data_IF_833750683094
#
_entry.id   IF_833750683094
#
_cell.length_a   1.000
_cell.length_b   1.000
_cell.length_c   1.000
_cell.angle_alpha   90.00
_cell.angle_beta   90.00
_cell.angle_gamma   90.00
#
_symmetry.space_group_name_H-M   'P 1'
#
loop_
_entity.id
_entity.type
_entity.pdbx_description
1 polymer ?
#
# COMPACT_ATOMS: atom_id res chain seq x y z
N UNK A 1 25.68 0.05 24.69
CA UNK A 1 25.33 0.67 23.42
C UNK A 1 26.34 -0.38 22.30
N UNK A 2 25.21 -1.19 21.82
CA UNK A 2 25.54 -1.75 20.67
C UNK A 2 24.71 -0.97 19.29
N UNK A 3 25.33 -0.20 18.44
CA UNK A 3 24.77 0.19 17.06
C UNK A 3 24.63 -0.97 16.38
N UNK A 4 23.69 -1.37 16.30
CA UNK A 4 23.66 -2.39 14.91
C UNK A 4 23.91 -2.30 13.66
N UNK A 5 25.14 -2.56 13.39
CA UNK A 5 26.52 -2.37 12.21
C UNK A 5 25.06 -2.93 11.04
N UNK A 6 24.46 -2.15 9.88
CA UNK A 6 24.35 -2.62 8.43
C UNK A 6 23.90 -4.27 8.80
N UNK A 7 22.27 -3.74 8.93
CA UNK A 7 21.28 -4.95 8.27
C UNK A 7 20.47 -4.29 7.08
N UNK A 8 21.92 -3.70 6.13
CA UNK A 8 21.02 -2.99 4.68
C UNK A 8 21.72 -3.95 3.54
N UNK A 9 20.78 -4.54 3.15
CA UNK A 9 21.21 -6.32 2.30
C UNK A 9 21.94 -5.52 1.01
N UNK A 10 23.35 -5.70 1.11
CA UNK A 10 24.41 -5.70 -0.13
C UNK A 10 23.51 -5.56 -1.51
N UNK A 11 22.44 -6.32 -1.87
CA UNK A 11 21.72 -6.10 -3.12
C UNK A 11 21.33 -4.95 -3.47
N UNK A 12 21.33 -3.91 -2.12
CA UNK A 12 20.62 -2.91 -3.20
C UNK A 12 21.72 -1.74 -2.77
N UNK A 13 22.93 -1.69 -2.32
CA UNK A 13 23.95 -0.57 -2.04
C UNK A 13 23.77 0.43 -3.27
N UNK A 14 23.92 1.53 -3.59
CA UNK A 14 24.39 2.02 -4.22
C UNK A 14 23.17 2.00 -5.70
N UNK A 15 22.54 1.40 -5.31
CA UNK A 15 21.12 1.87 -6.44
C UNK A 15 19.72 1.88 -5.74
N UNK A 16 20.00 2.08 -4.87
CA UNK A 16 18.35 2.41 -3.70
C UNK A 16 17.78 3.28 -4.49
N UNK A 17 18.46 4.46 -4.23
CA UNK A 17 17.83 5.75 -5.05
C UNK A 17 17.29 5.56 -6.58
N UNK A 18 18.02 5.03 -7.04
CA UNK A 18 17.52 4.64 -8.54
C UNK A 18 16.28 3.76 -8.38
N UNK A 19 16.27 2.80 -7.62
CA UNK A 19 15.26 1.77 -7.81
C UNK A 19 13.89 2.53 -6.71
N UNK A 20 14.14 3.06 -5.89
CA UNK A 20 13.05 4.30 -5.09
C UNK A 20 12.76 5.35 -6.55
N UNK A 21 13.64 5.62 -7.17
CA UNK A 21 12.94 6.96 -7.68
C UNK A 21 12.28 5.68 -9.16
N UNK A 22 12.42 4.79 -10.22
CA UNK A 22 11.82 3.97 -10.67
C UNK A 22 10.36 3.66 -9.87
N UNK A 23 10.48 3.38 -8.81
CA UNK A 23 8.70 3.18 -8.00
C UNK A 23 8.31 4.15 -7.83
N UNK A 24 8.47 5.66 -8.13
CA UNK A 24 7.65 6.86 -7.74
C UNK A 24 7.41 7.05 -9.13
N UNK A 25 8.77 7.15 -9.95
CA UNK A 25 8.20 7.17 -11.45
C UNK A 25 6.73 6.57 -12.29
N UNK A 26 7.02 5.09 -11.86
CA UNK A 26 5.70 3.93 -12.16
C UNK A 26 4.38 4.67 -11.58
N UNK A 27 4.54 4.49 -10.24
CA UNK A 27 3.36 5.38 -9.17
C UNK A 27 2.96 6.33 -9.65
N UNK A 28 3.79 7.38 -10.26
CA UNK A 28 3.30 8.78 -10.83
C UNK A 28 2.71 8.55 -12.30
N UNK A 29 2.60 7.37 -12.91
CA UNK A 29 2.14 7.51 -13.83
C UNK A 29 3.53 7.90 -15.13
N UNK A 30 4.37 8.16 -14.73
CA UNK A 30 5.37 8.91 -15.52
C UNK A 30 6.30 7.93 -15.99
N UNK A 31 6.72 6.91 -15.56
CA UNK A 31 7.82 5.84 -16.26
C UNK A 31 7.69 6.62 -17.90
N UNK A 32 8.72 5.62 -18.62
CA UNK A 32 9.03 5.92 -19.91
C UNK A 32 8.27 5.42 -21.08
N UNK A 33 7.86 3.98 -20.24
CA UNK A 33 6.83 2.86 -20.55
C UNK A 33 5.16 3.33 -20.64
N UNK A 34 5.22 4.29 -19.58
CA UNK A 34 3.88 5.12 -18.97
C UNK A 34 3.55 5.92 -19.89
N UNK A 35 4.51 6.71 -20.89
CA UNK A 35 4.65 8.12 -21.70
C UNK A 35 4.16 7.56 -23.13
N UNK A 36 3.27 8.16 -23.63
CA UNK A 36 2.57 7.76 -24.71
C UNK A 36 2.90 9.41 -25.19
N UNK A 37 3.22 9.26 -27.06
CA UNK A 37 3.44 10.75 -27.70
C UNK A 37 1.94 11.12 -28.04
N UNK A 38 1.15 10.49 -28.11
CA UNK A 38 -0.16 10.55 -28.78
C UNK A 38 -1.61 11.79 -27.59
N UNK A 39 -0.81 11.62 -26.00
CA UNK A 39 -2.12 11.90 -25.01
C UNK A 39 -2.68 13.64 -25.00
N UNK A 40 -2.11 13.74 -26.21
CA UNK A 40 -2.56 15.50 -26.60
C UNK A 40 -4.02 16.28 -26.68
N UNK A 41 -5.04 14.33 -27.06
CA UNK A 41 -6.02 14.70 -27.24
C UNK A 41 -6.90 13.77 -27.32
N UNK A 42 -7.75 13.86 -26.26
CA UNK A 42 -8.94 12.89 -25.59
C UNK A 42 -8.89 11.59 -26.55
N UNK A 43 -8.28 10.45 -26.63
CA UNK A 43 -8.81 9.21 -26.41
C UNK A 43 -8.47 8.37 -25.41
N UNK A 44 -9.33 7.82 -24.79
CA UNK A 44 -8.94 6.87 -23.65
C UNK A 44 -7.60 5.87 -23.79
N UNK A 45 -6.69 5.85 -23.08
CA UNK A 45 -6.36 4.56 -23.38
C UNK A 45 -6.20 3.47 -23.75
N UNK A 46 -5.83 2.72 -24.63
CA UNK A 46 -5.94 1.58 -25.10
C UNK A 46 -6.05 0.38 -24.25
N UNK A 47 -7.17 0.03 -23.99
CA UNK A 47 -7.28 -1.29 -23.23
C UNK A 47 -6.53 -1.98 -22.31
N UNK A 48 -5.35 -2.62 -23.60
CA UNK A 48 -4.41 -3.25 -23.39
C UNK A 48 -3.29 -2.33 -22.09
N UNK A 49 -3.30 -1.37 -22.47
CA UNK A 49 -2.42 -0.16 -21.66
C UNK A 49 -3.14 0.25 -20.46
N UNK A 50 -4.36 0.20 -20.27
CA UNK A 50 -4.65 -0.12 -18.90
C UNK A 50 -4.05 -0.99 -18.35
N UNK A 51 -4.20 -1.91 -18.63
CA UNK A 51 -3.94 -3.65 -18.44
C UNK A 51 -1.94 -3.66 -17.88
N UNK A 52 -1.70 -2.99 -19.09
CA UNK A 52 -0.31 -2.85 -18.81
C UNK A 52 0.12 -1.98 -17.25
N UNK A 53 -0.30 -0.72 -17.24
CA UNK A 53 -0.32 -0.12 -16.41
C UNK A 53 -0.71 -0.62 -15.02
N UNK A 54 -1.81 -1.13 -14.97
CA UNK A 54 -2.04 -1.53 -13.60
C UNK A 54 -1.34 -2.99 -13.59
N UNK A 55 -0.57 -3.29 -13.58
CA UNK A 55 0.75 -4.99 -13.83
C UNK A 55 1.46 -3.84 -13.24
N UNK A 56 2.22 -2.92 -13.83
CA UNK A 56 3.45 -1.88 -13.24
C UNK A 56 3.06 -1.31 -11.67
N UNK A 57 2.17 -1.12 -11.79
CA UNK A 57 1.66 0.09 -10.54
C UNK A 57 1.53 -0.95 -9.36
N UNK A 58 0.96 -2.42 -9.88
CA UNK A 58 0.96 -3.54 -9.19
C UNK A 58 2.24 -4.08 -7.97
N UNK A 59 3.31 -3.90 -9.46
CA UNK A 59 4.71 -4.36 -9.35
C UNK A 59 5.44 -3.31 -8.55
N UNK A 60 5.14 -2.19 -8.46
CA UNK A 60 5.62 -0.62 -8.37
C UNK A 60 5.34 -1.15 -6.38
N UNK A 61 4.05 -1.33 -6.21
CA UNK A 61 3.66 -1.44 -4.59
C UNK A 61 4.39 -2.50 -3.92
N UNK A 62 4.05 -3.76 -4.76
CA UNK A 62 5.54 -4.80 -4.48
C UNK A 62 6.72 -4.90 -3.78
N UNK A 63 6.98 -3.78 -4.70
CA UNK A 63 8.72 -3.48 -4.10
C UNK A 63 8.63 -2.49 -3.41
N UNK A 64 7.84 -1.51 -3.29
CA UNK A 64 8.25 -0.74 -1.78
C UNK A 64 7.90 -1.19 -0.81
N UNK A 65 7.57 -2.56 -0.64
CA UNK A 65 6.98 -3.21 0.31
C UNK A 65 8.04 -4.28 1.03
N UNK A 66 8.63 -4.60 -0.36
CA UNK A 66 9.68 -5.65 -0.09
C UNK A 66 10.92 -4.40 0.06
N UNK A 67 11.02 -3.26 -0.22
CA UNK A 67 12.17 -2.43 0.33
C UNK A 67 11.90 -2.32 1.88
N UNK A 68 10.91 -1.95 2.12
CA UNK A 68 10.19 -1.62 3.51
C UNK A 68 10.58 -2.78 4.35
N UNK A 69 10.43 -4.27 3.77
CA UNK A 69 10.63 -5.58 4.97
C UNK A 69 11.90 -5.32 4.84
N UNK A 70 12.82 -5.21 3.87
CA UNK A 70 14.45 -5.36 3.83
C UNK A 70 15.15 -4.54 4.40
N UNK A 71 14.83 -3.07 4.23
CA UNK A 71 15.45 -1.79 5.35
C UNK A 71 14.84 -1.22 5.83
N UNK A 72 13.94 -1.64 6.60
CA UNK A 72 12.95 -1.04 7.46
C UNK A 72 13.36 0.83 7.51
N UNK A 73 13.76 1.64 8.52
CA UNK A 73 14.22 2.95 8.73
C UNK A 73 15.09 3.45 7.46
N UNK A 74 16.07 2.44 7.35
CA UNK A 74 16.75 3.00 6.09
C UNK A 74 16.05 4.20 4.75
N UNK A 75 15.10 4.01 4.76
CA UNK A 75 14.14 4.35 3.29
C UNK A 75 12.84 5.22 4.05
N UNK A 76 13.15 5.75 5.05
CA UNK A 76 12.11 6.79 5.75
C UNK A 76 11.71 8.00 5.33
N UNK A 77 12.91 8.18 4.34
CA UNK A 77 13.02 9.23 3.78
C UNK A 77 11.96 9.85 2.67
N UNK A 78 12.06 8.63 1.97
CA UNK A 78 11.20 7.90 0.74
C UNK A 78 9.53 7.70 1.10
N UNK A 79 9.69 7.69 2.65
CA UNK A 79 8.35 6.56 3.09
C UNK A 79 7.17 7.68 2.91
N UNK A 80 7.30 9.17 2.99
CA UNK A 80 6.15 9.66 2.61
C UNK A 80 5.87 10.15 1.48
N UNK A 81 6.43 10.33 0.58
CA UNK A 81 5.75 10.33 -0.78
C UNK A 81 5.64 8.61 -0.92
N UNK A 82 5.64 7.58 -0.67
CA UNK A 82 5.09 6.51 -1.20
C UNK A 82 3.80 5.84 -0.59
N UNK A 83 3.41 6.37 0.35
CA UNK A 83 2.54 6.76 1.15
C UNK A 83 1.72 7.50 0.39
N UNK A 84 1.80 8.81 0.21
CA UNK A 84 0.52 9.45 -0.44
C UNK A 84 0.48 9.25 -2.12
N UNK A 85 1.91 8.38 -2.98
CA UNK A 85 1.50 7.87 -3.96
C UNK A 85 0.69 6.51 -4.00
N UNK A 86 0.84 5.85 -3.11
CA UNK A 86 0.13 4.47 -3.01
C UNK A 86 -1.50 5.27 -2.47
N UNK A 87 -1.84 5.61 -1.35
CA UNK A 87 -2.67 6.44 -0.91
C UNK A 87 -3.85 7.34 -2.39
N UNK A 88 -3.26 7.69 -3.29
CA UNK A 88 -3.95 8.26 -4.33
C UNK A 88 -4.52 7.00 -5.29
N UNK A 89 -4.50 5.77 -5.01
CA UNK A 89 -5.17 4.60 -5.99
C UNK A 89 -6.51 4.62 -5.26
N UNK A 90 -6.43 4.63 -3.39
CA UNK A 90 -7.69 4.79 -3.47
C UNK A 90 -8.54 5.66 -3.70
N UNK A 91 -8.31 6.99 -4.11
CA UNK A 91 -9.20 7.93 -4.46
C UNK A 91 -9.45 7.95 -5.98
N UNK A 92 -9.01 6.99 -6.61
CA UNK A 92 -9.33 6.67 -8.15
C UNK A 92 -10.29 6.66 -8.35
N UNK A 93 -11.61 6.63 -9.26
CA UNK A 93 -12.83 6.26 -9.76
C UNK A 93 -12.85 5.00 -9.96
N UNK A 94 -12.48 4.21 -10.23
CA UNK A 94 -12.41 2.99 -11.08
C UNK A 94 -11.36 1.79 -10.69
N UNK A 95 -10.54 1.87 -9.07
CA UNK A 95 -9.07 1.38 -9.33
C UNK A 95 -9.89 -0.10 -9.59
N UNK A 96 -8.63 -0.87 -10.28
CA UNK A 96 -8.82 -2.44 -10.42
C UNK A 96 -8.34 -3.22 -9.00
N UNK A 97 -9.45 -4.08 -8.30
CA UNK A 97 -9.44 -4.76 -6.72
C UNK A 97 -7.89 -5.07 -6.78
N UNK A 98 -6.99 -5.47 -7.47
CA UNK A 98 -5.91 -5.98 -7.07
C UNK A 98 -5.13 -4.94 -6.85
N UNK A 99 -5.07 -3.67 -7.67
CA UNK A 99 -4.14 -2.65 -7.36
C UNK A 99 -4.30 -2.29 -5.94
N UNK A 100 -5.79 -2.17 -5.51
CA UNK A 100 -6.30 -2.02 -4.29
C UNK A 100 -5.63 -2.80 -2.89
N UNK A 101 -5.80 -3.98 -3.06
CA UNK A 101 -4.91 -4.99 -3.01
C UNK A 101 -4.03 -5.46 -2.12
N UNK A 102 -3.14 -4.52 -3.33
CA UNK A 102 -1.42 -4.50 -2.98
C UNK A 102 -1.02 -2.90 -2.65
N UNK A 103 -2.10 -2.20 -2.60
CA UNK A 103 -1.87 -0.81 -1.82
C UNK A 103 -1.94 -0.84 -0.23
N UNK A 104 -2.99 -1.87 -0.24
CA UNK A 104 -3.61 -1.94 1.19
C UNK A 104 -2.25 -2.75 1.75
N UNK A 105 -1.73 -3.73 1.56
CA UNK A 105 -0.93 -4.19 1.80
C UNK A 105 0.12 -3.47 2.21
N UNK A 106 0.84 -2.86 1.11
CA UNK A 106 2.10 -2.01 0.95
C UNK A 106 1.49 -0.62 1.80
N UNK A 107 0.28 -0.10 2.11
CA UNK A 107 0.61 0.93 2.70
C UNK A 107 0.41 0.51 4.46
N UNK A 108 0.08 -0.85 5.31
CA UNK A 108 0.40 -1.03 6.23
C UNK A 108 1.38 -1.34 6.35
N UNK A 109 2.40 -2.31 5.83
CA UNK A 109 3.67 -2.35 5.91
C UNK A 109 4.86 -1.64 6.11
N UNK A 110 4.29 0.00 5.16
CA UNK A 110 4.98 1.15 5.33
C UNK A 110 4.77 1.62 6.84
N UNK A 111 3.52 1.48 7.47
CA UNK A 111 2.99 2.02 8.94
C UNK A 111 3.78 0.83 9.71
N UNK A 112 3.68 -0.09 9.64
CA UNK A 112 4.30 -1.36 10.73
C UNK A 112 6.17 -0.98 10.65
N UNK A 113 6.60 -0.26 9.50
CA UNK A 113 8.54 -0.63 9.83
C UNK A 113 8.99 0.99 10.09
N UNK A 114 7.73 2.08 9.77
CA UNK A 114 7.73 3.15 9.80
C UNK A 114 8.65 4.18 11.31
N UNK A 115 9.63 4.38 11.86
CA UNK A 115 9.88 5.13 12.94
C UNK A 115 9.45 6.72 13.10
N UNK A 116 8.85 6.80 11.88
CA UNK A 116 8.53 8.86 11.86
C UNK A 116 7.20 8.39 12.58
N UNK A 117 6.97 9.36 13.32
CA UNK A 117 5.61 9.84 13.96
C UNK A 117 4.61 10.12 12.21
N UNK A 118 3.62 8.68 12.35
CA UNK A 118 2.30 9.08 11.16
C UNK A 118 1.37 9.17 11.54
N UNK A 119 0.88 9.85 12.61
CA UNK A 119 -0.19 9.58 13.32
C UNK A 119 -1.32 10.52 12.55
N UNK A 120 -0.98 11.01 11.33
CA UNK A 120 -2.02 12.13 10.83
C UNK A 120 -2.16 10.98 9.28
N UNK A 121 -1.04 10.86 8.89
CA UNK A 121 -1.40 9.63 7.87
C UNK A 121 -2.09 8.74 7.83
N UNK A 122 -1.94 7.93 9.52
CA UNK A 122 -2.87 7.01 10.17
C UNK A 122 -4.18 7.31 9.58
N UNK A 123 -5.09 8.41 9.99
CA UNK A 123 -6.27 8.56 9.64
C UNK A 123 -6.72 8.83 8.17
N UNK A 124 -5.85 9.38 7.48
CA UNK A 124 -5.95 9.41 6.27
C UNK A 124 -6.26 8.21 5.18
N UNK A 125 -5.29 7.43 5.70
CA UNK A 125 -5.68 5.64 5.42
C UNK A 125 -6.46 4.95 5.71
N UNK A 126 -7.51 5.26 7.16
CA UNK A 126 -8.33 4.86 7.26
C UNK A 126 -9.58 5.01 6.57
N UNK A 127 -9.54 6.54 6.75
CA UNK A 127 -10.52 7.10 5.62
C UNK A 127 -10.73 6.68 3.80
N UNK A 128 -9.34 6.16 3.83
CA UNK A 128 -8.82 5.49 2.19
C UNK A 128 -9.23 4.80 2.02
N UNK A 129 -9.26 3.63 3.06
CA UNK A 129 -9.58 2.10 3.10
C UNK A 129 -11.18 1.74 3.67
N UNK A 130 -11.78 2.60 4.41
CA UNK A 130 -13.42 2.37 4.21
C UNK A 130 -14.11 1.70 3.61
N UNK A 131 -14.16 2.11 2.27
CA UNK A 131 -14.69 1.85 0.87
C UNK A 131 -14.13 0.13 0.86
N UNK A 132 -13.49 -0.21 1.12
CA UNK A 132 -13.36 -1.68 0.60
C UNK A 132 -14.16 -2.63 1.66
N UNK A 133 -14.50 -2.44 2.67
CA UNK A 133 -15.47 -2.96 3.60
C UNK A 133 -16.57 -2.60 3.14
N UNK A 134 -17.38 -2.14 2.65
CA UNK A 134 -18.78 -1.90 1.81
C UNK A 134 -18.63 -2.77 0.50
N UNK A 135 -19.02 -4.42 0.53
CA UNK A 135 -19.01 -5.00 -0.34
C UNK A 135 -20.43 -5.46 -0.53
N UNK A 136 -20.84 -5.55 -1.94
CA UNK A 136 -22.15 -6.79 -2.07
C UNK A 136 -21.83 -8.32 -1.46
N UNK A 137 -23.15 -8.84 -1.83
CA UNK A 137 -22.87 -10.20 -0.92
C UNK A 137 -22.22 -11.65 -2.16
N UNK A 138 -22.13 -10.31 -3.53
CA UNK A 138 -21.51 -11.43 -4.36
C UNK A 138 -20.56 -10.64 -5.01
N UNK A 139 -19.60 -9.68 -4.40
CA UNK A 139 -18.75 -9.46 -4.79
C UNK A 139 -17.33 -10.18 -4.89
N UNK A 140 -16.75 -9.95 -6.27
CA UNK A 140 -15.82 -10.74 -7.37
C UNK A 140 -14.62 -10.93 -6.27
N UNK A 141 -14.01 -11.93 -6.37
CA UNK A 141 -12.99 -12.58 -5.34
C UNK A 141 -12.03 -11.07 -4.98
N UNK A 142 -11.31 -10.73 -5.82
CA UNK A 142 -10.21 -9.58 -5.93
C UNK A 142 -10.79 -8.44 -4.71
N UNK A 143 -12.37 -8.28 -5.01
CA UNK A 143 -12.52 -7.15 -4.03
C UNK A 143 -12.56 -7.79 -2.60
N UNK A 144 -13.16 -8.71 -2.62
CA UNK A 144 -12.80 -9.56 -0.92
C UNK A 144 -11.54 -9.84 -0.46
N UNK A 145 -10.13 -9.86 -1.71
CA UNK A 145 -9.07 -10.12 -1.11
C UNK A 145 -8.65 -8.51 -0.49
N UNK A 146 -8.61 -7.88 -1.64
CA UNK A 146 -8.75 -6.11 -1.02
C UNK A 146 -9.26 -6.13 0.26
N UNK A 147 -10.14 -6.63 0.96
CA UNK A 147 -11.07 -6.66 1.96
C UNK A 147 -10.11 -6.85 3.02
N UNK A 148 -9.51 -8.25 2.89
CA UNK A 148 -9.08 -8.96 3.87
C UNK A 148 -7.13 -8.04 4.34
N UNK A 149 -6.37 -7.54 3.18
CA UNK A 149 -5.65 -6.57 2.88
C UNK A 149 -5.66 -5.11 3.57
N UNK A 150 -7.16 -4.55 3.86
CA UNK A 150 -7.32 -3.49 4.22
C UNK A 150 -7.66 -3.72 5.78
N UNK A 151 -7.98 -4.66 6.45
CA UNK A 151 -8.28 -5.68 7.43
C UNK A 151 -6.33 -5.96 8.30
N UNK A 152 -5.88 -6.03 7.28
CA UNK A 152 -4.29 -6.64 7.88
C UNK A 152 -3.40 -5.33 8.00
N UNK A 153 -3.67 -4.16 7.19
CA UNK A 153 -3.56 -2.56 7.27
C UNK A 153 -4.41 -2.11 8.52
N UNK A 154 -5.49 -1.60 8.63
CA UNK A 154 -5.70 -1.39 9.85
C UNK A 154 -5.52 -2.51 11.20
N UNK A 155 -4.95 -4.07 11.42
CA UNK A 155 -4.22 -3.99 12.40
C UNK A 155 -2.98 -3.51 12.72
N UNK A 156 -2.20 -3.41 11.74
CA UNK A 156 -0.82 -3.09 11.70
C UNK A 156 -0.83 -1.27 12.09
N UNK A 157 -1.70 -0.89 11.41
CA UNK A 157 -2.06 0.64 12.54
C UNK A 157 -2.33 0.77 13.63
N UNK A 158 -3.08 -0.36 13.94
CA UNK A 158 -3.74 -0.19 15.54
C UNK A 158 -2.41 -0.66 16.35
N UNK A 159 -1.64 -1.63 16.27
CA UNK A 159 -0.55 -1.90 16.75
C UNK A 159 0.99 -0.90 16.66
N UNK A 160 0.68 -0.21 15.95
CA UNK A 160 1.84 0.64 15.70
C UNK A 160 1.97 2.01 16.75
N UNK A 161 0.28 2.98 16.91
CA UNK A 161 0.11 3.48 17.69
C UNK A 161 -1.58 3.75 17.88
N UNK A 162 -1.41 3.05 19.11
CA UNK A 162 -3.34 2.97 18.88
C UNK A 162 -3.96 4.38 19.42
N UNK A 163 -3.42 5.19 20.46
CA UNK A 163 -3.52 6.30 20.63
C UNK A 163 -3.78 7.13 20.04
N UNK A 164 -3.47 7.09 18.58
CA UNK A 164 -3.60 7.68 17.23
C UNK A 164 -4.81 7.37 16.27
N UNK A 165 -5.58 6.17 16.72
CA UNK A 165 -6.69 5.58 16.12
C UNK A 165 -8.12 5.92 17.05
N UNK A 166 -9.13 6.62 15.88
CA UNK A 166 -10.64 6.90 16.37
C UNK A 166 -10.83 4.83 16.79
N UNK A 167 -11.04 4.45 17.60
CA UNK A 167 -10.86 2.63 18.06
C UNK A 167 -12.34 2.23 18.16
N UNK A 168 -13.49 3.13 18.68
CA UNK A 168 -14.57 3.07 18.64
C UNK A 168 -15.45 3.28 17.11
N UNK A 169 -14.74 3.95 16.20
CA UNK A 169 -15.22 3.71 14.77
C UNK A 169 -14.39 2.77 14.23
N UNK A 170 -13.45 2.23 14.02
CA UNK A 170 -12.41 1.10 13.49
C UNK A 170 -12.71 0.39 14.19
N UNK A 171 -12.97 -0.19 15.24
CA UNK A 171 -12.88 -1.83 15.79
C UNK A 171 -14.26 -2.29 15.33
N UNK A 172 -14.82 -1.17 15.55
CA UNK A 172 -16.47 -2.58 14.50
C UNK A 172 -15.90 -2.70 13.27
N UNK A 173 -15.46 -2.11 12.53
CA UNK A 173 -15.32 -2.33 10.69
C UNK A 173 -14.60 -3.46 10.71
N UNK A 174 -13.40 -3.17 11.38
CA UNK A 174 -12.32 -4.36 11.58
C UNK A 174 -12.86 -5.69 12.67
N UNK A 175 -13.35 -5.71 13.47
CA UNK A 175 -14.27 -7.32 13.92
C UNK A 175 -15.31 -7.99 12.89
N UNK A 176 -15.74 -6.89 12.03
CA UNK A 176 -16.59 -7.73 10.91
C UNK A 176 -16.06 -7.95 9.99
N UNK A 177 -14.32 -7.16 10.13
CA UNK A 177 -13.51 -8.07 8.69
C UNK A 177 -13.08 -9.60 9.18
N UNK A 178 -13.30 -9.56 10.35
CA UNK A 178 -12.82 -10.80 11.02
C UNK A 178 -13.89 -11.96 10.68
N UNK A 179 -13.14 -13.53 10.80
CA UNK A 179 -11.81 -13.86 10.44
C UNK A 179 -11.80 -13.54 9.00
N UNK A 180 -10.29 -13.24 8.50
CA UNK A 180 -10.33 -13.65 6.84
C UNK A 180 -10.55 -14.65 6.12
N UNK A 181 -11.04 -14.63 5.45
CA UNK A 181 -11.47 -15.72 4.41
C UNK A 181 -11.03 -15.97 2.99
N UNK A 182 -9.66 -15.20 2.28
CA UNK A 182 -9.13 -14.83 1.06
C UNK A 182 -8.00 -14.68 1.00
N UNK A 183 -7.51 -13.43 1.90
CA UNK A 183 -5.75 -13.63 2.09
C UNK A 183 -5.44 -13.93 3.66
N UNK A 184 -5.10 -15.61 3.33
CA UNK A 184 -4.32 -15.78 5.10
C UNK A 184 -3.24 -14.95 5.53
N UNK A 185 -2.50 -13.98 4.74
CA UNK A 185 -1.38 -13.85 4.88
C UNK A 185 -0.87 -12.73 6.05
N UNK A 186 -2.24 -12.21 5.86
CA UNK A 186 -2.64 -11.26 6.64
C UNK A 186 -3.43 -11.12 7.84
N UNK A 187 -3.28 -12.48 8.38
CA UNK A 187 -3.92 -12.97 9.82
C UNK A 187 -2.47 -12.65 10.82
N UNK A 188 -0.98 -12.96 10.76
CA UNK A 188 -0.30 -11.91 11.36
C UNK A 188 -0.48 -10.78 12.19
N UNK A 189 -0.45 -9.64 11.68
CA UNK A 189 -1.27 -8.35 12.48
C UNK A 189 -2.32 -8.99 12.97
N UNK A 190 -3.32 -9.31 12.68
CA UNK A 190 -4.83 -9.35 13.35
C UNK A 190 -4.85 -10.21 14.59
N UNK A 191 -3.58 -10.92 14.70
CA UNK A 191 -4.03 -11.60 15.95
C UNK A 191 -2.68 -11.57 16.80
N UNK A 192 -1.59 -10.41 16.77
CA UNK A 192 -0.47 -10.28 17.50
C UNK A 192 -1.27 -9.59 19.05
N UNK A 193 -0.76 -9.98 19.79
CA UNK A 193 -1.34 -8.98 21.16
C UNK A 193 -0.46 -7.98 21.73
#
# INVERSE_FOLDING_TARGET
MYESEDDNPAFVEGHLDTVCNIAIQILEQKAFCQQYPDQDGAEEAPEDQAEYDSVLISSAGYLVAALVNALGTDIAQAFEKFFLLIAKYYLSATPEAEVLSNAAFAAGLLIESSDIDLSQQHLHLLGALQPLFVLAPDAPAGKLNARDNAAGAIGRTIIRNTAAIPLGQVLPVFIDALPLKNDYLENRPVFRR
#
